data_IF_827903347745
#
_entry.id   IF_827903347745
#
_cell.length_a   1.000
_cell.length_b   1.000
_cell.length_c   1.000
_cell.angle_alpha   90.00
_cell.angle_beta   90.00
_cell.angle_gamma   90.00
#
_symmetry.space_group_name_H-M   'P 1'
#
loop_
_entity.id
_entity.type
_entity.pdbx_description
1 polymer ?
#
# COMPACT_ATOMS: atom_id res chain seq x y z
N UNK A 1 34.65 -38.78 51.91
CA UNK A 1 34.46 -37.55 51.33
C UNK A 1 35.10 -36.89 50.18
N UNK A 2 33.80 -36.06 49.55
CA UNK A 2 32.75 -35.24 49.95
C UNK A 2 31.89 -34.99 48.94
N UNK A 3 30.73 -34.90 48.89
CA UNK A 3 29.87 -34.45 47.28
C UNK A 3 29.85 -33.07 47.15
N UNK A 4 30.00 -32.84 45.78
CA UNK A 4 29.18 -31.47 45.36
C UNK A 4 28.65 -31.65 43.86
N UNK A 5 27.43 -32.08 44.24
CA UNK A 5 26.05 -31.10 43.97
C UNK A 5 26.16 -29.92 42.67
N UNK A 6 25.12 -30.11 42.25
CA UNK A 6 24.45 -29.48 41.55
C UNK A 6 24.94 -28.08 40.83
N UNK A 7 25.56 -28.01 39.84
CA UNK A 7 24.55 -26.78 38.72
C UNK A 7 24.59 -26.69 37.68
N UNK A 8 23.18 -27.30 38.09
CA UNK A 8 21.90 -27.00 36.56
C UNK A 8 21.71 -26.10 37.13
N UNK A 9 22.63 -24.75 35.95
CA UNK A 9 22.12 -23.27 35.99
C UNK A 9 21.21 -23.22 34.55
N UNK A 10 20.28 -22.86 34.78
CA UNK A 10 19.43 -22.87 33.65
C UNK A 10 20.15 -22.03 32.59
N UNK A 11 20.40 -22.22 31.41
CA UNK A 11 20.03 -20.99 29.90
C UNK A 11 19.20 -20.40 29.61
N UNK A 12 18.30 -20.33 30.80
CA UNK A 12 16.88 -19.32 30.73
C UNK A 12 17.10 -17.97 30.65
N UNK A 13 18.50 -17.78 29.59
CA UNK A 13 18.31 -16.19 29.21
C UNK A 13 17.40 -15.76 28.37
N UNK A 14 16.29 -15.71 28.53
CA UNK A 14 15.73 -14.02 27.60
C UNK A 14 15.32 -14.75 26.28
N UNK A 15 14.26 -15.73 25.92
CA UNK A 15 13.42 -14.94 24.42
C UNK A 15 12.93 -14.24 25.44
N UNK A 16 12.83 -12.84 24.95
CA UNK A 16 11.91 -11.68 25.02
C UNK A 16 11.27 -12.38 24.09
N UNK A 17 9.33 -12.71 24.13
CA UNK A 17 8.77 -12.87 23.40
C UNK A 17 7.97 -11.63 23.36
N UNK A 18 8.82 -10.76 22.10
CA UNK A 18 7.90 -9.64 21.79
C UNK A 18 6.27 -10.04 21.60
N UNK A 19 5.63 -9.91 22.93
CA UNK A 19 4.39 -10.04 22.91
C UNK A 19 3.84 -8.76 21.59
N UNK A 20 3.12 -9.52 20.90
CA UNK A 20 3.02 -7.63 20.02
C UNK A 20 1.45 -7.74 20.72
N UNK A 21 1.48 -6.53 20.83
CA UNK A 21 -0.06 -6.16 21.62
C UNK A 21 -1.15 -6.00 20.25
N UNK A 22 -2.21 -6.80 20.15
CA UNK A 22 -3.44 -6.93 19.43
C UNK A 22 -3.99 -6.04 20.40
N UNK A 23 -5.20 -5.66 19.43
CA UNK A 23 -6.72 -4.70 19.54
C UNK A 23 -7.60 -5.45 18.91
N UNK A 24 -8.75 -4.70 19.63
CA UNK A 24 -10.07 -4.88 18.79
C UNK A 24 -10.46 -4.16 18.73
N UNK A 25 -11.07 -3.84 17.07
CA UNK A 25 -12.05 -2.34 17.08
C UNK A 25 -13.16 -2.92 16.90
N UNK A 26 -14.04 -2.61 17.13
CA UNK A 26 -15.36 -3.16 17.34
C UNK A 26 -16.49 -1.63 17.16
N UNK A 27 -17.78 -1.89 15.99
CA UNK A 27 -18.47 -0.76 15.93
C UNK A 27 -19.99 -0.73 15.16
N UNK A 28 -20.50 -0.42 14.96
CA UNK A 28 -21.61 -0.76 14.10
C UNK A 28 -21.72 0.44 12.74
N UNK A 29 -22.27 -0.55 11.65
CA UNK A 29 -22.68 0.17 10.24
C UNK A 29 -24.06 0.24 9.72
N UNK A 30 -24.53 1.59 9.83
CA UNK A 30 -25.91 1.77 9.89
C UNK A 30 -26.09 2.95 8.36
N UNK A 31 -27.46 2.70 7.94
CA UNK A 31 -27.87 3.13 7.06
C UNK A 31 -27.94 4.87 7.60
N UNK A 32 -27.36 5.74 6.76
CA UNK A 32 -28.10 6.91 7.35
C UNK A 32 -28.75 7.90 7.28
N UNK A 33 -29.89 7.61 6.77
CA UNK A 33 -30.91 7.49 6.54
C UNK A 33 -32.27 7.31 6.90
N UNK A 34 -32.22 6.08 7.14
CA UNK A 34 -33.36 4.99 8.24
C UNK A 34 -32.64 4.59 9.81
N UNK A 35 -31.54 4.54 9.68
CA UNK A 35 -30.77 4.30 10.73
C UNK A 35 -30.73 2.81 11.26
N UNK A 36 -31.26 1.98 9.77
CA UNK A 36 -30.82 0.76 10.07
C UNK A 36 -30.02 0.08 10.09
N UNK A 37 -30.10 -1.20 10.40
CA UNK A 37 -28.52 -1.80 10.73
C UNK A 37 -28.03 -2.84 9.44
N UNK A 38 -26.82 -2.47 8.44
CA UNK A 38 -26.59 -2.74 7.21
C UNK A 38 -25.58 -4.42 7.89
N UNK A 39 -26.55 -5.36 7.78
CA UNK A 39 -25.91 -6.89 7.56
C UNK A 39 -24.97 -7.04 6.48
N UNK A 40 -23.89 -7.64 6.26
CA UNK A 40 -22.96 -8.43 5.37
C UNK A 40 -22.52 -7.17 4.60
N UNK A 41 -22.25 -5.65 5.39
CA UNK A 41 -21.38 -4.76 4.71
C UNK A 41 -19.42 -5.86 5.06
N UNK A 42 -18.87 -4.96 3.99
CA UNK A 42 -16.89 -5.36 4.27
C UNK A 42 -16.41 -4.51 5.41
N UNK A 43 -15.83 -4.91 6.23
CA UNK A 43 -15.22 -4.40 7.21
C UNK A 43 -13.93 -4.10 7.06
N UNK A 44 -12.76 -3.68 6.34
CA UNK A 44 -11.27 -4.35 6.25
C UNK A 44 -10.48 -2.94 6.10
N UNK A 45 -9.22 -3.34 6.82
CA UNK A 45 -8.11 -2.14 6.88
C UNK A 45 -7.11 -2.49 5.26
N UNK A 46 -7.45 -0.65 5.06
CA UNK A 46 -6.53 -0.40 3.57
C UNK A 46 -5.47 -1.33 3.54
N UNK A 47 -4.76 -2.03 2.08
CA UNK A 47 -4.09 -2.37 1.78
C UNK A 47 -3.46 -3.76 2.81
N UNK A 48 -4.78 -4.47 3.76
CA UNK A 48 -3.76 -5.85 4.60
C UNK A 48 -4.56 -6.42 4.09
N UNK A 49 -4.02 -7.99 4.79
CA UNK A 49 -5.52 -9.15 4.74
C UNK A 49 -6.55 -9.37 5.80
N UNK A 50 -6.69 -8.09 6.40
CA UNK A 50 -7.64 -7.94 7.49
C UNK A 50 -8.26 -7.21 7.45
N UNK A 51 -9.49 -8.20 7.58
CA UNK A 51 -10.95 -7.84 7.20
C UNK A 51 -12.25 -8.42 7.88
N UNK A 52 -13.11 -7.94 7.94
CA UNK A 52 -14.40 -8.71 8.42
C UNK A 52 -15.80 -8.01 8.00
N UNK A 53 -16.54 -9.13 8.03
CA UNK A 53 -18.42 -8.40 7.77
C UNK A 53 -18.93 -8.17 8.84
N UNK A 54 -20.05 -7.18 8.87
CA UNK A 54 -20.95 -6.82 9.78
C UNK A 54 -22.04 -8.16 9.96
N UNK A 55 -22.59 -8.49 11.50
CA UNK A 55 -23.51 -9.61 11.17
C UNK A 55 -25.02 -8.60 11.53
N UNK A 56 -26.01 -9.81 11.38
CA UNK A 56 -27.15 -9.15 11.25
C UNK A 56 -27.55 -7.76 11.85
N UNK A 57 -27.37 -7.66 12.92
CA UNK A 57 -27.40 -5.88 14.19
C UNK A 57 -26.75 -4.74 13.51
N UNK A 58 -25.49 -5.10 12.18
CA UNK A 58 -24.63 -4.18 11.85
C UNK A 58 -23.29 -4.06 12.30
N UNK A 59 -22.96 -5.07 13.73
CA UNK A 59 -21.78 -4.95 14.58
C UNK A 59 -21.01 -5.51 13.77
N UNK A 60 -19.53 -5.64 13.69
CA UNK A 60 -18.12 -5.65 13.51
C UNK A 60 -17.24 -5.60 14.82
N UNK A 61 -16.42 -7.12 14.40
CA UNK A 61 -15.24 -7.07 15.20
C UNK A 61 -14.01 -7.85 14.71
N UNK A 62 -12.73 -6.82 14.67
CA UNK A 62 -11.92 -7.10 14.31
C UNK A 62 -10.49 -6.67 14.61
N UNK A 63 -9.55 -7.88 15.36
CA UNK A 63 -8.79 -7.94 15.58
C UNK A 63 -7.29 -7.42 14.58
N UNK A 64 -6.32 -6.28 15.44
CA UNK A 64 -5.38 -6.06 14.71
C UNK A 64 -3.97 -5.66 15.33
N UNK A 65 -2.92 -6.02 14.98
CA UNK A 65 -1.90 -5.60 15.29
C UNK A 65 -1.37 -4.29 15.74
N UNK A 66 -0.42 -3.71 16.68
CA UNK A 66 0.28 -2.59 16.39
C UNK A 66 0.78 -2.12 15.03
N UNK A 67 0.03 -0.71 15.03
CA UNK A 67 0.35 0.04 14.01
C UNK A 67 -0.69 1.29 13.09
N UNK A 68 -0.74 1.69 11.76
CA UNK A 68 -1.17 2.34 11.20
C UNK A 68 -2.35 1.70 10.44
N UNK A 69 -3.25 2.07 10.78
CA UNK A 69 -4.48 1.81 9.80
C UNK A 69 -5.73 3.10 9.51
N UNK A 70 -6.12 2.67 8.31
CA UNK A 70 -7.53 3.65 8.07
C UNK A 70 -8.80 2.34 7.08
N UNK A 71 -9.76 1.95 8.34
CA UNK A 71 -10.81 0.96 7.88
C UNK A 71 -11.46 1.72 6.89
N UNK A 72 -11.77 0.75 5.56
CA UNK A 72 -12.64 0.45 4.92
C UNK A 72 -14.02 -0.13 5.00
N UNK A 73 -14.62 0.58 4.55
CA UNK A 73 -16.50 0.23 4.59
C UNK A 73 -17.45 0.17 3.61
N UNK A 74 -17.27 -1.22 2.96
CA UNK A 74 -18.21 -0.99 1.61
C UNK A 74 -19.30 -1.80 2.17
N UNK A 75 -20.65 -1.56 1.10
CA UNK A 75 -21.62 -2.26 0.67
C UNK A 75 -22.16 -1.67 -0.12
N UNK A 76 -23.22 -2.56 -0.48
CA UNK A 76 -23.41 -2.85 -1.99
C UNK A 76 -24.91 -1.65 -1.93
N UNK A 77 -24.22 -0.58 -2.99
CA UNK A 77 -25.32 0.43 -3.56
C UNK A 77 -25.32 1.60 -2.57
N UNK A 78 -24.17 1.69 -1.75
CA UNK A 78 -23.46 2.81 -0.95
C UNK A 78 -22.13 3.12 -1.15
N UNK A 79 -22.13 4.93 -0.77
CA UNK A 79 -20.76 5.36 -1.00
C UNK A 79 -19.42 5.02 0.14
N UNK A 80 -18.71 3.95 -0.22
CA UNK A 80 -17.65 3.95 0.88
C UNK A 80 -16.98 4.84 1.86
N UNK A 81 -16.43 4.48 2.47
CA UNK A 81 -15.91 5.38 3.66
C UNK A 81 -14.81 4.90 4.49
N UNK A 82 -14.00 6.08 4.74
CA UNK A 82 -12.82 5.46 4.87
C UNK A 82 -12.50 6.46 6.28
N UNK A 83 -12.56 5.69 7.16
CA UNK A 83 -12.45 5.98 8.61
C UNK A 83 -11.07 5.62 9.34
N UNK A 84 -10.32 6.16 9.91
CA UNK A 84 -8.91 6.37 10.69
C UNK A 84 -9.17 5.72 11.76
N UNK A 85 -8.66 4.69 12.02
CA UNK A 85 -8.98 3.38 13.58
C UNK A 85 -7.32 3.93 13.98
N UNK A 86 -7.49 4.13 15.89
CA UNK A 86 -6.04 4.02 16.43
C UNK A 86 -6.74 2.68 18.16
N UNK A 87 -5.35 2.07 18.43
CA UNK A 87 -5.29 1.60 19.46
C UNK A 87 -6.02 2.27 20.80
N UNK A 88 -6.05 3.22 20.68
CA UNK A 88 -6.76 4.07 22.04
C UNK A 88 -7.96 4.32 22.06
N UNK A 89 -8.45 3.90 20.43
CA UNK A 89 -10.06 4.15 20.34
C UNK A 89 -10.57 2.79 20.01
N UNK A 90 -10.87 1.80 20.83
CA UNK A 90 -11.01 0.68 20.53
C UNK A 90 -12.60 0.19 19.95
N UNK A 91 -13.46 1.04 20.72
CA UNK A 91 -15.11 1.26 20.21
C UNK A 91 -14.97 2.68 19.59
N UNK A 92 -15.50 2.67 18.16
CA UNK A 92 -15.80 3.65 17.40
C UNK A 92 -17.25 4.25 17.56
N UNK A 93 -17.31 5.53 17.20
CA UNK A 93 -18.92 5.20 17.11
C UNK A 93 -19.70 4.79 15.41
N UNK A 94 -21.28 4.63 15.60
CA UNK A 94 -21.43 4.41 14.69
C UNK A 94 -20.87 4.95 13.27
N UNK A 95 -21.04 4.17 12.51
CA UNK A 95 -20.27 4.60 10.91
C UNK A 95 -21.75 4.08 9.96
N UNK A 96 -22.13 5.73 9.76
CA UNK A 96 -22.96 6.00 8.58
C UNK A 96 -22.80 6.09 6.84
N UNK A 97 -23.41 4.73 6.66
CA UNK A 97 -23.31 4.64 5.25
C UNK A 97 -24.13 5.71 3.94
N UNK A 98 -23.67 6.29 3.35
CA UNK A 98 -24.67 7.52 2.67
C UNK A 98 -24.95 6.04 1.15
N UNK A 99 -26.47 6.11 1.18
CA UNK A 99 -26.68 5.40 -0.41
C UNK A 99 -26.12 5.57 -1.47
N UNK A 100 -26.08 5.09 -2.49
CA UNK A 100 -25.01 6.00 -3.73
C UNK A 100 -26.25 6.22 -4.29
N UNK A 101 -26.31 7.49 -4.97
CA UNK A 101 -26.93 8.18 -5.92
C UNK A 101 -26.74 7.73 -7.25
N UNK A 102 -26.85 6.76 -8.04
CA UNK A 102 -26.60 6.05 -9.31
C UNK A 102 -27.44 7.16 -10.42
N UNK A 103 -28.19 7.82 -9.98
CA UNK A 103 -28.27 9.28 -10.81
C UNK A 103 -27.65 10.17 -11.36
N UNK A 104 -26.58 10.31 -10.06
CA UNK A 104 -24.91 11.14 -10.83
C UNK A 104 -24.60 10.87 -11.01
N UNK A 105 -23.95 9.73 -10.90
CA UNK A 105 -22.64 8.43 -11.52
C UNK A 105 -23.03 8.07 -13.48
N UNK A 106 -24.65 7.79 -13.21
CA UNK A 106 -24.97 8.02 -14.99
C UNK A 106 -24.99 9.50 -15.43
N UNK A 107 -25.34 10.38 -14.97
CA UNK A 107 -25.38 11.65 -15.72
C UNK A 107 -23.89 12.25 -16.04
N UNK A 108 -22.93 11.83 -15.27
CA UNK A 108 -21.52 11.84 -15.40
C UNK A 108 -21.07 10.87 -16.71
N UNK A 109 -21.58 9.60 -16.53
CA UNK A 109 -21.34 9.12 -17.35
C UNK A 109 -21.59 9.35 -18.95
N UNK A 110 -23.16 9.88 -19.06
CA UNK A 110 -23.45 9.90 -20.15
C UNK A 110 -23.23 10.80 -20.69
N UNK A 111 -22.77 12.15 -20.09
CA UNK A 111 -22.84 12.95 -20.40
C UNK A 111 -21.53 13.20 -20.69
N UNK A 112 -20.55 12.49 -20.51
CA UNK A 112 -18.95 11.94 -20.95
C UNK A 112 -18.51 11.70 -21.98
N UNK A 113 -17.25 12.05 -22.49
CA UNK A 113 -17.01 11.37 -23.70
C UNK A 113 -16.28 9.97 -23.22
N UNK A 114 -17.39 8.83 -22.77
CA UNK A 114 -16.72 7.49 -22.50
C UNK A 114 -16.07 7.10 -24.03
N UNK A 115 -15.57 5.98 -23.61
CA UNK A 115 -14.52 5.53 -25.22
C UNK A 115 -15.16 4.00 -25.08
N UNK A 116 -16.66 4.14 -26.01
CA UNK A 116 -17.04 2.71 -26.37
C UNK A 116 -16.11 1.65 -26.57
N UNK A 117 -15.53 1.26 -27.07
CA UNK A 117 -14.15 0.40 -26.90
C UNK A 117 -13.12 0.28 -25.94
N UNK A 118 -13.35 1.56 -24.71
CA UNK A 118 -12.42 1.82 -23.77
C UNK A 118 -10.86 0.44 -23.86
N UNK A 119 -11.54 -0.72 -23.51
CA UNK A 119 -10.86 -1.86 -23.41
C UNK A 119 -9.36 -2.35 -24.80
N UNK A 120 -10.33 -2.26 -25.45
CA UNK A 120 -9.40 -2.91 -26.61
C UNK A 120 -8.35 -1.94 -26.89
N UNK A 121 -8.78 -0.48 -26.67
CA UNK A 121 -7.96 0.55 -26.97
C UNK A 121 -6.75 1.06 -25.96
N UNK A 122 -7.28 0.97 -24.55
CA UNK A 122 -6.37 1.25 -23.53
C UNK A 122 -6.31 0.25 -22.42
N UNK A 123 -6.89 -1.06 -22.46
CA UNK A 123 -6.51 -1.65 -21.48
C UNK A 123 -5.21 -2.53 -21.05
N UNK A 124 -4.78 -3.02 -22.07
CA UNK A 124 -2.45 -2.86 -22.11
C UNK A 124 -2.72 -1.88 -21.51
N UNK A 125 -2.51 -0.87 -21.84
CA UNK A 125 -2.04 0.55 -21.34
C UNK A 125 -2.20 0.71 -19.83
N UNK A 126 -3.55 0.85 -20.01
CA UNK A 126 -3.91 0.44 -18.26
C UNK A 126 -3.56 -0.41 -17.42
N UNK A 127 -3.27 -1.85 -17.78
CA UNK A 127 -2.74 -3.02 -16.99
C UNK A 127 -1.40 -2.61 -16.88
N UNK A 128 -0.38 -2.22 -18.02
CA UNK A 128 0.76 -1.50 -17.49
C UNK A 128 1.10 -0.81 -16.95
N UNK A 129 0.30 0.47 -16.28
CA UNK A 129 0.46 1.21 -15.19
C UNK A 129 -0.16 1.45 -14.20
N UNK A 130 -1.42 0.17 -14.06
CA UNK A 130 -1.54 -0.29 -12.90
C UNK A 130 -1.49 -1.24 -12.42
N UNK A 131 -1.54 -2.48 -13.00
CA UNK A 131 -0.61 -3.65 -12.90
C UNK A 131 0.69 -3.44 -12.38
N UNK A 132 1.71 -2.86 -13.52
CA UNK A 132 2.90 -2.97 -14.05
C UNK A 132 2.82 -4.19 -15.00
N UNK A 133 4.45 -3.59 -15.11
CA UNK A 133 5.54 -3.98 -16.06
C UNK A 133 6.54 -5.58 -15.26
N UNK A 134 6.51 -5.34 -14.64
CA UNK A 134 7.61 -6.30 -13.12
C UNK A 134 7.64 -8.00 -13.83
N UNK A 135 8.41 -8.92 -13.42
CA UNK A 135 8.30 -10.02 -13.67
C UNK A 135 7.00 -10.89 -13.18
N UNK A 136 6.47 -10.00 -11.79
CA UNK A 136 5.45 -10.65 -10.99
C UNK A 136 3.92 -10.11 -11.46
N UNK A 137 3.88 -8.71 -12.63
CA UNK A 137 3.28 -8.16 -13.57
C UNK A 137 2.74 -9.45 -14.20
N UNK A 138 3.52 -10.21 -15.08
CA UNK A 138 3.39 -11.60 -15.87
C UNK A 138 3.39 -12.50 -15.09
N UNK A 139 2.32 -12.77 -13.84
CA UNK A 139 1.87 -13.55 -13.02
C UNK A 139 0.91 -12.99 -12.58
N UNK A 140 0.22 -11.72 -12.86
CA UNK A 140 -1.21 -10.89 -12.62
C UNK A 140 -1.73 -11.12 -13.30
N UNK A 141 -3.05 -11.58 -12.86
CA UNK A 141 -4.23 -11.23 -14.41
C UNK A 141 -5.37 -9.97 -13.87
N UNK A 142 -5.72 -9.35 -14.11
CA UNK A 142 -7.47 -8.74 -13.60
C UNK A 142 -8.46 -9.53 -14.40
N UNK A 143 -9.04 -10.09 -13.75
CA UNK A 143 -10.10 -11.08 -13.83
C UNK A 143 -11.98 -10.85 -14.08
N UNK A 144 -11.91 -9.42 -14.35
CA UNK A 144 -13.18 -8.47 -14.55
C UNK A 144 -12.89 -7.37 -14.98
N UNK A 145 -12.27 -7.25 -16.48
CA UNK A 145 -11.98 -6.00 -17.04
C UNK A 145 -13.16 -5.41 -17.27
N UNK A 146 -14.34 -6.05 -17.73
CA UNK A 146 -15.41 -4.85 -18.11
C UNK A 146 -16.25 -4.35 -16.90
N UNK A 147 -15.70 -4.47 -15.99
CA UNK A 147 -16.42 -2.96 -15.43
C UNK A 147 -15.67 -1.87 -15.16
N UNK A 148 -14.54 -1.98 -16.15
CA UNK A 148 -13.80 -0.42 -16.07
C UNK A 148 -14.47 0.77 -17.34
N UNK A 149 -14.77 1.79 -16.98
CA UNK A 149 -15.01 2.67 -17.70
C UNK A 149 -13.38 3.84 -18.36
N UNK A 150 -13.63 3.60 -19.75
CA UNK A 150 -12.62 4.97 -19.97
C UNK A 150 -12.99 6.17 -20.57
N UNK A 151 -12.52 7.31 -20.20
CA UNK A 151 -12.64 8.44 -20.00
C UNK A 151 -11.69 9.17 -20.79
N UNK A 152 -11.48 10.02 -22.32
CA UNK A 152 -10.35 10.33 -23.15
C UNK A 152 -11.16 12.18 -23.08
N UNK A 153 -10.07 12.21 -21.77
CA UNK A 153 -10.51 14.41 -21.49
C UNK A 153 -9.39 14.80 -22.43
N UNK A 154 -9.77 15.10 -23.62
CA UNK A 154 -9.33 16.19 -24.73
C UNK A 154 -8.40 17.20 -24.47
N UNK A 155 -9.27 18.23 -23.52
CA UNK A 155 -8.78 19.57 -23.38
C UNK A 155 -7.65 19.42 -22.39
N UNK A 156 -7.22 18.61 -21.37
CA UNK A 156 -6.71 18.28 -20.40
C UNK A 156 -5.40 17.17 -20.85
N UNK A 157 -5.79 16.86 -21.86
CA UNK A 157 -4.77 15.40 -22.25
C UNK A 157 -4.70 14.42 -21.33
N UNK A 158 -6.09 14.27 -20.71
CA UNK A 158 -5.68 12.37 -20.16
C UNK A 158 -6.44 11.58 -20.18
N UNK A 159 -6.41 10.57 -19.78
CA UNK A 159 -7.11 9.20 -20.02
C UNK A 159 -7.21 8.81 -18.79
N UNK A 160 -8.68 9.07 -18.18
CA UNK A 160 -9.25 8.46 -16.65
C UNK A 160 -10.25 7.18 -16.98
N UNK A 161 -9.95 6.26 -16.12
CA UNK A 161 -10.56 4.96 -15.75
C UNK A 161 -11.07 5.08 -14.56
N UNK A 162 -12.39 4.75 -14.48
CA UNK A 162 -13.36 4.54 -13.86
C UNK A 162 -13.89 2.71 -13.42
N UNK A 163 -14.19 1.99 -11.83
CA UNK A 163 -14.56 0.72 -11.99
C UNK A 163 -15.89 1.39 -11.63
N UNK A 164 -17.21 0.22 -11.97
CA UNK A 164 -18.77 0.23 -11.79
C UNK A 164 -18.28 -0.66 -10.45
N UNK A 165 -17.79 -1.78 -10.28
CA UNK A 165 -17.41 -2.58 -8.72
C UNK A 165 -16.17 -2.77 -9.24
N UNK A 166 -15.62 -3.60 -7.66
CA UNK A 166 -14.09 -3.50 -7.21
C UNK A 166 -13.84 -4.79 -7.92
N UNK A 167 -12.07 -4.28 -8.57
CA UNK A 167 -11.50 -5.05 -9.53
C UNK A 167 -11.28 -6.80 -8.84
N UNK A 168 -11.38 -7.35 -9.55
CA UNK A 168 -10.67 -8.78 -9.11
C UNK A 168 -9.32 -9.08 -9.40
N UNK A 169 -8.66 -9.13 -8.93
CA UNK A 169 -6.81 -9.04 -9.50
C UNK A 169 -6.41 -10.58 -8.43
N UNK A 170 -5.64 -11.28 -9.64
CA UNK A 170 -5.17 -12.70 -9.30
C UNK A 170 -3.38 -12.67 -9.14
N UNK A 171 -3.15 -12.43 -8.20
CA UNK A 171 -1.57 -12.56 -8.75
C UNK A 171 -0.93 -13.65 -7.67
N UNK A 172 -0.86 -14.71 -8.83
CA UNK A 172 -0.30 -15.98 -8.85
C UNK A 172 1.43 -16.08 -8.34
N UNK A 173 2.41 -14.99 -8.88
CA UNK A 173 3.73 -14.75 -8.04
C UNK A 173 3.64 -14.21 -6.81
N UNK A 174 3.02 -13.24 -6.01
CA UNK A 174 2.85 -13.37 -4.87
C UNK A 174 1.78 -14.26 -4.15
N UNK A 175 1.25 -15.32 -4.72
CA UNK A 175 0.34 -16.03 -3.81
C UNK A 175 -1.15 -15.12 -3.38
N UNK A 176 -1.82 -14.16 -4.33
CA UNK A 176 -2.80 -13.05 -3.54
C UNK A 176 -3.94 -13.29 -4.01
N UNK A 177 -4.99 -13.20 -4.04
CA UNK A 177 -6.09 -13.18 -4.77
C UNK A 177 -6.60 -11.31 -4.08
N UNK A 178 -6.13 -10.28 -4.50
CA UNK A 178 -6.82 -8.68 -4.49
C UNK A 178 -8.14 -8.26 -4.92
N UNK A 179 -8.71 -7.83 -3.86
CA UNK A 179 -10.27 -7.06 -4.20
C UNK A 179 -9.65 -5.30 -4.14
N UNK A 180 -9.46 -4.98 -5.72
CA UNK A 180 -9.41 -3.31 -5.58
C UNK A 180 -10.10 -2.22 -5.95
N UNK A 181 -11.07 -1.95 -4.83
CA UNK A 181 -11.64 -0.95 -4.91
C UNK A 181 -11.42 0.74 -5.70
N UNK A 182 -11.48 0.46 -7.35
CA UNK A 182 -11.13 1.91 -8.09
C UNK A 182 -12.07 3.04 -7.73
N UNK A 183 -11.24 4.26 -7.23
CA UNK A 183 -11.73 5.29 -6.75
C UNK A 183 -11.70 5.88 -8.45
N UNK A 184 -10.55 6.56 -9.04
CA UNK A 184 -9.96 6.22 -10.15
C UNK A 184 -8.73 5.98 -10.47
N UNK A 185 -8.35 6.17 -11.32
CA UNK A 185 -6.93 6.10 -12.43
C UNK A 185 -7.12 7.26 -13.37
N UNK A 186 -6.04 7.97 -13.08
CA UNK A 186 -5.79 9.00 -14.11
C UNK A 186 -4.15 9.26 -14.89
N UNK A 187 -4.13 9.10 -16.38
CA UNK A 187 -2.55 9.09 -16.88
C UNK A 187 -2.75 10.83 -17.57
N UNK A 188 -1.98 11.24 -17.15
CA UNK A 188 -1.89 12.42 -17.85
C UNK A 188 -0.36 12.38 -18.55
N UNK A 189 -0.90 12.34 -20.09
CA UNK A 189 -0.01 12.17 -21.17
C UNK A 189 1.00 13.67 -21.43
N UNK A 190 0.68 14.45 -21.02
CA UNK A 190 1.53 15.91 -20.94
C UNK A 190 3.07 15.84 -20.01
N UNK A 191 2.91 14.92 -18.76
CA UNK A 191 4.04 14.77 -17.97
C UNK A 191 4.48 13.67 -17.66
N UNK A 192 4.11 12.61 -18.15
CA UNK A 192 3.65 10.95 -17.99
C UNK A 192 3.40 10.37 -16.77
N UNK A 193 2.73 10.78 -16.04
CA UNK A 193 2.72 10.67 -14.74
C UNK A 193 1.08 9.83 -15.23
N UNK A 194 1.23 8.28 -14.09
CA UNK A 194 0.10 7.64 -13.77
C UNK A 194 -0.56 8.09 -12.13
N UNK A 195 -1.53 8.32 -11.93
CA UNK A 195 -1.92 8.82 -10.61
C UNK A 195 -3.26 7.46 -10.31
N UNK A 196 -3.60 6.61 -9.12
CA UNK A 196 -4.50 6.16 -9.33
C UNK A 196 -5.32 5.82 -7.57
N UNK A 197 -5.33 6.05 -7.07
CA UNK A 197 -6.35 6.01 -5.72
C UNK A 197 -7.89 4.75 -5.73
N UNK A 198 -7.44 4.42 -4.48
CA UNK A 198 -8.60 3.57 -4.23
C UNK A 198 -8.01 2.18 -2.82
N UNK A 199 -8.81 1.16 -2.94
CA UNK A 199 -8.72 0.80 -1.37
C UNK A 199 -8.19 -0.81 -2.00
N UNK A 200 -7.37 -1.60 -1.58
CA UNK A 200 -7.39 -2.81 -1.39
C UNK A 200 -7.50 -3.31 -0.67
N UNK A 201 -8.13 -4.59 -0.82
CA UNK A 201 -7.93 -5.94 0.51
C UNK A 201 -7.55 -6.65 -0.24
N UNK A 202 -6.12 -7.98 1.00
CA UNK A 202 -5.78 -9.07 0.43
C UNK A 202 -6.51 -10.54 0.98
N UNK A 203 -6.46 -11.22 0.14
CA UNK A 203 -6.79 -12.60 0.34
C UNK A 203 -5.67 -13.49 0.18
N UNK A 204 -4.76 -14.38 0.76
CA UNK A 204 -4.12 -15.62 0.34
C UNK A 204 -5.01 -16.37 -0.54
N UNK A 205 -3.82 -16.91 -1.93
CA UNK A 205 -4.77 -17.95 -2.08
C UNK A 205 -4.27 -19.27 -1.75
N UNK A 206 -5.33 -20.55 -1.84
CA UNK A 206 -4.52 -21.79 -1.44
C UNK A 206 -3.74 -22.05 -2.51
N UNK A 207 -2.96 -22.77 -1.98
CA UNK A 207 -1.85 -23.76 -2.80
C UNK A 207 -1.12 -24.82 -2.26
N UNK A 208 -0.24 -25.53 -3.03
CA UNK A 208 0.19 -26.93 -2.20
C UNK A 208 1.34 -26.04 -1.31
N UNK A 209 2.19 -27.65 -0.74
CA UNK A 209 3.18 -26.81 0.10
C UNK A 209 4.35 -25.63 -0.75
N UNK A 210 4.59 -26.87 -1.63
CA UNK A 210 5.49 -26.07 -2.43
C UNK A 210 5.28 -24.54 -3.28
N UNK A 211 4.26 -24.80 -3.59
CA UNK A 211 4.02 -23.34 -4.34
C UNK A 211 4.18 -22.38 -2.77
N UNK A 212 3.36 -22.59 -2.07
CA UNK A 212 3.38 -21.49 -0.80
C UNK A 212 4.76 -21.22 -0.40
N UNK A 213 6.33 -22.33 -0.13
CA UNK A 213 7.30 -22.07 -0.45
C UNK A 213 7.76 -21.07 -1.51
N UNK A 214 7.39 -21.15 -2.80
CA UNK A 214 7.51 -20.14 -3.63
C UNK A 214 6.93 -19.09 -3.50
N UNK A 215 6.05 -18.37 -3.05
CA UNK A 215 5.00 -17.12 -3.00
C UNK A 215 5.96 -16.68 -1.54
N UNK A 216 6.57 -18.02 -0.44
CA UNK A 216 7.67 -16.91 0.40
C UNK A 216 8.43 -16.48 -0.30
N UNK A 217 9.06 -17.31 -0.54
CA UNK A 217 10.68 -16.44 -1.14
C UNK A 217 10.61 -15.32 -2.07
N UNK A 218 9.31 -15.24 -2.78
CA UNK A 218 8.72 -13.80 -3.88
C UNK A 218 8.64 -12.93 -2.90
N UNK A 219 7.65 -12.86 -2.21
CA UNK A 219 7.69 -11.99 -1.22
C UNK A 219 8.69 -11.50 -0.32
N UNK A 220 9.43 -12.29 0.15
CA UNK A 220 10.77 -12.22 0.88
C UNK A 220 11.94 -10.80 0.15
N UNK A 221 12.08 -11.60 -1.49
CA UNK A 221 12.50 -10.87 -2.37
C UNK A 221 12.01 -9.55 -2.77
N UNK A 222 10.91 -9.42 -2.50
CA UNK A 222 9.97 -8.42 -2.76
C UNK A 222 10.07 -7.26 -1.92
N UNK A 223 10.26 -7.59 -0.70
CA UNK A 223 10.23 -6.82 0.51
C UNK A 223 11.34 -6.22 0.40
N UNK A 224 12.83 -6.64 0.20
CA UNK A 224 14.26 -6.21 0.29
C UNK A 224 14.05 -4.89 -0.66
N UNK A 225 14.53 -3.91 -0.01
CA UNK A 225 14.71 -2.78 -0.98
C UNK A 225 12.80 -2.30 -1.10
N UNK A 226 11.58 -2.41 -0.90
CA UNK A 226 10.92 -2.30 -1.42
C UNK A 226 10.13 -0.80 -0.48
N UNK A 227 9.74 -0.02 -0.37
CA UNK A 227 8.70 1.72 -0.21
C UNK A 227 8.50 0.81 1.70
N UNK A 228 7.73 -0.54 1.35
CA UNK A 228 7.31 -1.18 2.76
C UNK A 228 8.62 -1.17 3.93
N UNK A 229 9.36 -1.69 3.49
CA UNK A 229 10.66 -1.91 4.30
C UNK A 229 11.25 -0.80 4.15
N UNK A 230 11.39 0.29 3.52
CA UNK A 230 12.27 1.76 4.01
C UNK A 230 10.90 2.29 5.16
N UNK A 231 9.98 1.98 4.98
CA UNK A 231 8.99 2.97 5.90
C UNK A 231 9.47 2.29 7.28
N UNK A 232 9.27 0.83 7.46
CA UNK A 232 9.38 0.20 8.47
C UNK A 232 10.95 0.90 8.48
N UNK A 233 11.69 0.81 8.55
CA UNK A 233 13.67 1.02 8.61
C UNK A 233 13.52 2.63 8.91
N UNK A 234 12.59 2.88 8.71
CA UNK A 234 12.67 4.78 8.80
C UNK A 234 12.04 4.94 10.16
N UNK A 235 10.89 3.92 10.40
CA UNK A 235 9.99 3.67 11.91
C UNK A 235 11.04 3.55 12.76
N UNK A 236 11.64 2.63 12.80
CA UNK A 236 12.80 1.28 13.35
C UNK A 236 13.99 2.26 13.85
N UNK A 237 14.74 3.24 13.12
CA UNK A 237 15.76 4.17 13.11
C UNK A 237 16.64 2.98 12.58
N UNK A 238 16.39 2.40 11.42
CA UNK A 238 17.45 0.97 11.24
C UNK A 238 17.77 1.65 9.42
N UNK A 239 17.31 2.35 8.91
CA UNK A 239 17.57 2.79 7.36
C UNK A 239 19.23 2.57 6.59
N UNK A 240 20.04 2.68 7.86
CA UNK A 240 21.61 2.14 7.20
C UNK A 240 22.24 1.13 7.28
N UNK A 241 21.46 -0.06 8.50
CA UNK A 241 21.52 -1.07 8.99
C UNK A 241 20.76 -2.13 7.65
N UNK A 242 19.87 -1.42 7.63
CA UNK A 242 18.96 -2.67 6.08
C UNK A 242 19.60 -1.88 5.06
N UNK A 243 20.60 -1.17 5.14
CA UNK A 243 21.19 -0.98 3.46
C UNK A 243 20.42 0.41 2.79
N UNK A 244 19.80 1.18 3.20
CA UNK A 244 19.36 2.48 2.63
C UNK A 244 19.95 3.32 2.81
N UNK A 245 19.92 4.41 1.68
CA UNK A 245 20.94 5.86 1.86
C UNK A 245 19.98 6.48 1.35
N UNK A 246 19.74 7.82 2.17
CA UNK A 246 18.74 9.42 1.76
C UNK A 246 19.95 10.22 1.27
N UNK A 247 20.05 10.84 0.07
CA UNK A 247 20.44 11.98 -0.45
C UNK A 247 19.68 12.93 -0.71
N UNK A 248 19.68 14.30 -0.75
CA UNK A 248 18.58 15.65 -1.22
C UNK A 248 19.19 16.17 -2.62
N UNK A 249 18.32 16.54 -3.21
CA UNK A 249 18.74 16.95 -4.32
C UNK A 249 19.57 18.20 -4.21
N UNK A 250 20.33 18.64 -5.04
CA UNK A 250 21.29 19.95 -5.26
C UNK A 250 20.53 21.35 -5.47
N UNK A 251 20.83 22.44 -5.00
CA UNK A 251 19.88 23.25 -4.98
C UNK A 251 20.68 23.84 -6.45
N UNK A 252 21.39 23.86 -6.96
CA UNK A 252 22.09 24.45 -8.33
C UNK A 252 21.70 23.36 -9.17
N UNK A 253 22.05 22.10 -8.65
CA UNK A 253 22.08 21.07 -10.24
C UNK A 253 20.67 20.32 -10.27
N UNK A 254 20.15 20.19 -10.96
CA UNK A 254 18.65 19.17 -10.74
C UNK A 254 19.16 17.52 -10.97
N UNK A 255 20.52 17.49 -11.49
CA UNK A 255 20.71 16.06 -11.47
C UNK A 255 21.39 15.38 -10.56
N UNK A 256 22.04 16.35 -9.62
CA UNK A 256 22.92 15.83 -8.18
C UNK A 256 21.78 15.85 -6.97
N UNK A 257 22.72 14.59 -6.34
CA UNK A 257 22.03 14.24 -5.27
C UNK A 257 22.87 14.42 -3.86
N UNK A 258 22.85 15.43 -2.98
CA UNK A 258 23.64 15.27 -2.08
C UNK A 258 23.19 13.74 -0.84
N UNK A 259 23.98 12.93 -0.25
CA UNK A 259 23.97 12.34 0.82
C UNK A 259 23.70 12.84 2.07
N UNK A 260 22.15 12.73 2.83
CA UNK A 260 22.07 12.83 4.22
C UNK A 260 22.93 12.19 5.06
N UNK A 261 23.54 13.09 6.50
CA UNK A 261 24.96 12.31 7.28
C UNK A 261 24.26 12.12 8.20
N UNK A 262 22.76 12.47 8.57
CA UNK A 262 21.95 11.78 9.46
C UNK A 262 20.14 11.65 8.91
N UNK A 263 19.65 10.48 8.61
CA UNK A 263 17.94 10.74 8.35
C UNK A 263 17.20 11.34 9.43
N UNK A 264 17.92 10.92 10.89
CA UNK A 264 16.64 10.94 11.72
C UNK A 264 17.32 12.34 12.84
N UNK A 265 17.92 13.35 11.64
CA UNK A 265 17.59 14.91 12.32
C UNK A 265 16.08 15.77 12.23
N UNK A 266 16.18 16.61 13.02
CA UNK A 266 15.15 16.82 13.57
C UNK A 266 15.18 18.35 12.15
N UNK A 267 15.68 17.97 11.45
CA UNK A 267 15.40 18.56 9.92
C UNK A 267 14.49 18.31 9.09
N UNK A 268 14.26 16.98 9.27
CA UNK A 268 13.54 15.79 8.22
C UNK A 268 12.76 14.66 9.18
N UNK A 269 13.03 14.85 10.16
CA UNK A 269 12.36 13.86 11.23
C UNK A 269 11.78 14.46 12.49
N UNK A 270 10.60 13.79 13.20
CA UNK A 270 10.16 14.20 14.27
C UNK A 270 9.58 13.16 14.93
N UNK A 271 9.91 12.48 16.19
CA UNK A 271 9.01 11.38 16.90
C UNK A 271 8.19 12.11 17.91
N UNK A 272 7.03 11.27 17.62
CA UNK A 272 5.69 11.41 18.24
C UNK A 272 5.15 10.29 19.29
N UNK A 273 5.72 10.84 20.71
CA UNK A 273 5.63 9.32 21.27
C UNK A 273 4.55 8.98 21.99
N UNK A 274 3.50 10.08 22.04
CA UNK A 274 1.90 9.74 22.19
C UNK A 274 1.26 9.22 21.47
N UNK A 275 1.58 9.19 20.10
CA UNK A 275 0.80 8.73 19.31
C UNK A 275 1.71 7.78 18.42
N UNK A 276 2.25 7.21 19.05
CA UNK A 276 2.83 5.80 18.42
C UNK A 276 3.61 6.08 16.71
N UNK A 277 3.64 7.02 16.70
CA UNK A 277 4.05 7.16 14.92
C UNK A 277 5.40 8.46 15.15
N UNK A 278 6.01 8.39 13.82
CA UNK A 278 7.27 9.20 13.49
C UNK A 278 6.86 10.04 12.38
N UNK A 279 7.20 11.19 12.03
CA UNK A 279 6.64 12.07 11.10
C UNK A 279 8.32 12.04 10.39
N UNK A 280 7.92 12.24 8.86
CA UNK A 280 9.18 12.85 7.83
C UNK A 280 8.92 13.77 7.23
N UNK A 281 10.02 14.29 6.37
CA UNK A 281 9.27 15.32 5.43
C UNK A 281 10.79 15.55 4.70
N UNK A 282 10.90 16.07 3.50
CA UNK A 282 12.07 16.04 2.28
C UNK A 282 11.76 17.81 2.45
N UNK A 283 13.07 19.00 2.29
CA UNK A 283 12.52 20.12 1.84
C UNK A 283 12.76 20.03 0.24
N UNK A 284 13.23 18.79 -0.54
CA UNK A 284 13.28 18.94 -1.77
C UNK A 284 13.30 17.39 -2.05
N UNK A 285 13.15 17.20 -3.07
CA UNK A 285 13.37 16.01 -4.30
C UNK A 285 14.39 15.58 -3.25
N UNK A 286 14.21 13.92 -3.05
CA UNK A 286 15.08 12.93 -2.24
C UNK A 286 15.03 11.67 -3.36
N UNK A 287 16.61 11.35 -2.96
CA UNK A 287 16.77 10.14 -3.67
C UNK A 287 16.82 8.89 -2.84
N UNK A 288 16.42 7.88 -2.99
CA UNK A 288 16.37 6.61 -1.82
C UNK A 288 17.18 5.37 -2.45
N UNK A 289 18.77 5.14 -1.96
CA UNK A 289 19.06 4.33 -2.50
C UNK A 289 18.80 2.80 -1.63
N UNK A 290 18.63 2.03 -2.35
CA UNK A 290 18.75 0.22 -1.54
C UNK A 290 20.37 -0.27 -2.21
N UNK A 291 20.62 -0.66 -1.49
CA UNK A 291 22.48 -1.11 -1.97
C UNK A 291 22.50 -2.52 -1.43
N UNK A 292 21.70 -3.17 -1.21
CA UNK A 292 21.58 -4.82 -0.99
C UNK A 292 21.50 -5.08 -2.02
N UNK A 293 20.76 -4.55 -3.08
CA UNK A 293 20.17 -6.11 -4.67
C UNK A 293 20.28 -4.41 -5.93
N UNK A 294 20.33 -5.93 -6.34
CA UNK A 294 20.39 -4.77 -8.12
C UNK A 294 18.69 -4.81 -8.22
N UNK A 295 19.03 -4.32 -9.26
CA UNK A 295 17.55 -3.83 -10.35
C UNK A 295 17.54 -5.07 -10.91
N UNK A 296 16.20 -5.52 -11.13
CA UNK A 296 15.96 -6.86 -12.30
C UNK A 296 16.28 -5.81 -13.93
N UNK A 297 16.95 -6.69 -14.72
CA UNK A 297 17.25 -6.85 -15.98
C UNK A 297 15.72 -5.98 -17.01
N UNK A 298 14.78 -6.29 -16.76
CA UNK A 298 13.80 -5.63 -17.11
C UNK A 298 13.56 -4.48 -16.86
N UNK A 299 13.97 -3.43 -15.80
CA UNK A 299 13.90 -2.32 -15.56
C UNK A 299 15.20 -1.71 -16.11
N UNK A 300 16.51 -2.15 -16.25
CA UNK A 300 17.43 -1.33 -16.54
C UNK A 300 17.08 -1.40 -18.29
N UNK A 301 16.62 -2.31 -18.74
CA UNK A 301 16.24 -2.43 -20.18
C UNK A 301 14.66 -1.29 -20.45
N UNK A 302 13.99 -1.61 -19.79
CA UNK A 302 13.31 -0.76 -20.01
C UNK A 302 13.43 0.81 -19.72
N UNK A 303 14.06 1.46 -18.80
CA UNK A 303 15.04 2.90 -18.57
C UNK A 303 16.01 3.34 -19.66
N UNK A 304 16.82 1.87 -20.33
CA UNK A 304 18.28 1.84 -20.96
C UNK A 304 19.24 2.35 -20.40
N UNK A 305 19.34 2.14 -19.00
CA UNK A 305 20.67 2.04 -17.87
C UNK A 305 21.74 0.96 -18.53
N UNK A 306 22.69 1.32 -18.00
CA UNK A 306 23.51 0.06 -18.03
C UNK A 306 23.28 -1.48 -17.42
N UNK A 307 23.72 -2.67 -17.66
CA UNK A 307 23.71 -3.80 -17.24
C UNK A 307 24.14 -4.27 -15.86
N UNK A 308 25.27 -3.60 -15.21
CA UNK A 308 25.74 -3.78 -14.51
C UNK A 308 25.49 -2.59 -12.96
N UNK A 309 24.41 -1.96 -13.00
CA UNK A 309 24.06 -1.03 -11.91
C UNK A 309 24.07 -2.10 -10.62
N UNK A 310 24.75 -1.20 -9.79
CA UNK A 310 24.95 -2.37 -8.80
C UNK A 310 23.56 -2.13 -7.59
N UNK A 311 22.80 -1.36 -7.10
CA UNK A 311 21.76 -0.85 -6.80
C UNK A 311 20.56 -0.24 -7.32
N UNK A 312 19.49 -0.23 -6.39
CA UNK A 312 18.25 0.22 -6.49
C UNK A 312 18.14 1.51 -6.33
N UNK A 313 17.44 2.52 -7.26
CA UNK A 313 17.84 4.15 -7.16
C UNK A 313 16.42 4.51 -7.58
N UNK A 314 15.23 4.93 -6.12
CA UNK A 314 13.75 5.92 -6.49
C UNK A 314 14.15 7.28 -5.88
N UNK A 315 13.63 7.68 -6.82
CA UNK A 315 13.29 9.62 -6.28
C UNK A 315 11.98 9.71 -5.62
N UNK A 316 12.44 10.61 -4.68
CA UNK A 316 10.34 10.70 -3.93
C UNK A 316 10.31 12.36 -3.78
N UNK A 317 9.91 13.29 -4.26
CA UNK A 317 8.71 14.24 -3.73
C UNK A 317 7.97 14.30 -3.19
N UNK A 318 7.88 14.78 -1.58
CA UNK A 318 7.29 14.99 -0.59
C UNK A 318 6.11 16.46 -0.37
N UNK A 319 5.06 16.28 -1.04
CA UNK A 319 4.43 17.38 -1.31
C UNK A 319 3.99 18.16 0.36
N UNK A 320 3.96 17.54 1.27
CA UNK A 320 3.38 17.58 2.60
C UNK A 320 4.76 16.50 3.63
N UNK A 321 4.37 16.91 5.31
CA UNK A 321 5.07 15.75 5.66
C UNK A 321 3.75 14.66 6.02
N UNK A 322 4.34 13.37 6.20
CA UNK A 322 3.99 12.15 6.49
C UNK A 322 4.20 11.37 7.54
N UNK A 323 3.23 11.32 8.10
CA UNK A 323 3.29 10.60 9.81
C UNK A 323 3.55 8.46 9.27
N UNK A 324 4.30 7.87 9.51
CA UNK A 324 4.64 6.62 9.55
C UNK A 324 4.29 5.77 11.02
N UNK A 325 3.54 4.71 10.72
CA UNK A 325 3.33 3.68 12.32
C UNK A 325 4.65 2.25 11.79
N UNK A 326 4.27 1.69 12.94
CA UNK A 326 5.28 0.74 13.07
C UNK A 326 4.96 -0.58 11.97
N UNK A 327 4.10 -0.40 11.38
CA UNK A 327 3.71 -1.97 10.49
C UNK A 327 4.49 -1.18 9.36
N UNK A 328 5.02 0.12 8.64
CA UNK A 328 4.96 0.61 7.79
C UNK A 328 4.16 1.47 7.23
N UNK A 329 2.51 1.32 7.57
CA UNK A 329 1.47 2.36 7.04
C UNK A 329 2.17 3.54 7.29
N UNK A 330 1.77 4.78 6.36
CA UNK A 330 1.81 5.85 6.54
C UNK A 330 0.88 6.71 5.88
N UNK A 331 0.08 7.94 6.97
CA UNK A 331 -1.09 8.94 6.43
C UNK A 331 -0.01 10.11 4.99
N UNK A 332 -1.21 10.70 5.53
CA UNK A 332 -1.03 11.79 4.07
C UNK A 332 -0.44 11.10 2.77
N UNK A 333 -0.84 10.35 2.45
CA UNK A 333 -0.83 9.03 1.19
C UNK A 333 -0.36 9.95 0.10
N UNK A 334 -0.83 10.80 -0.52
CA UNK A 334 -0.94 11.60 -1.64
C UNK A 334 -0.25 12.51 -1.54
N UNK A 335 0.25 12.33 -0.72
CA UNK A 335 1.25 13.47 -0.16
C UNK A 335 3.22 12.71 -1.15
N UNK A 336 2.99 11.54 -1.33
CA UNK A 336 4.01 10.91 -1.49
C UNK A 336 4.36 10.65 -2.94
N UNK A 337 5.05 11.20 -3.13
CA UNK A 337 5.24 10.93 -5.14
C UNK A 337 6.52 10.43 -5.63
N UNK A 338 6.56 9.27 -5.92
CA UNK A 338 7.89 8.35 -6.26
C UNK A 338 7.89 8.20 -8.04
N UNK A 339 9.44 7.98 -8.19
CA UNK A 339 9.42 7.76 -9.38
C UNK A 339 10.78 6.56 -9.15
N UNK A 340 11.43 6.31 -10.44
CA UNK A 340 12.17 5.42 -10.55
C UNK A 340 12.25 4.08 -10.20
N UNK A 341 12.91 3.24 -9.07
CA UNK A 341 12.54 1.95 -9.23
C UNK A 341 11.33 1.41 -8.43
N UNK A 342 11.04 2.35 -7.53
CA UNK A 342 9.50 2.48 -6.84
C UNK A 342 8.69 2.93 -7.67
N UNK A 343 8.79 3.54 -8.63
CA UNK A 343 7.88 4.14 -9.77
C UNK A 343 7.03 2.93 -10.66
N UNK A 344 8.24 2.19 -10.73
CA UNK A 344 8.06 1.08 -11.80
C UNK A 344 7.60 -0.38 -11.19
N UNK A 345 7.52 -0.33 -9.61
CA UNK A 345 6.85 -1.50 -9.18
C UNK A 345 5.58 -1.04 -8.73
N UNK A 346 4.52 -1.38 -9.28
CA UNK A 346 3.23 -1.01 -9.23
C UNK A 346 2.52 -2.32 -8.42
N UNK A 347 1.02 -2.21 -8.90
CA UNK A 347 -0.19 -3.24 -8.27
C UNK A 347 0.97 -4.84 -8.04
N UNK A 348 1.31 -4.80 -9.13
CA UNK A 348 1.60 -6.74 -9.02
C UNK A 348 2.77 -7.08 -7.83
N UNK A 349 3.49 -5.45 -7.35
CA UNK A 349 4.54 -5.65 -6.67
C UNK A 349 3.90 -5.45 -5.19
N UNK A 350 3.06 -5.12 -4.87
CA UNK A 350 2.65 -4.85 -3.25
C UNK A 350 2.59 -5.63 -2.38
N UNK A 351 2.89 -5.83 -1.47
CA UNK A 351 2.87 -6.50 -0.23
C UNK A 351 1.94 -5.96 0.41
N UNK A 352 1.25 -6.17 1.44
CA UNK A 352 0.23 -5.94 2.24
C UNK A 352 0.86 -5.57 3.91
N UNK A 353 0.20 -4.28 4.47
CA UNK A 353 1.23 -3.93 5.52
C UNK A 353 0.92 -4.66 6.47
N UNK A 354 0.60 -5.80 6.84
CA UNK A 354 0.38 -6.98 8.00
C UNK A 354 1.31 -8.23 7.31
N UNK A 355 2.40 -8.20 6.46
CA UNK A 355 3.28 -9.41 5.87
C UNK A 355 4.22 -8.60 6.73
N UNK A 356 4.46 -9.70 7.18
CA UNK A 356 6.13 -10.37 7.89
C UNK A 356 7.02 -10.84 7.38
N UNK A 357 8.38 -10.17 6.84
CA UNK A 357 9.54 -11.75 6.27
C UNK A 357 9.60 -12.27 6.88
#
# INVERSE_FOLDING_TARGET
MQKLKYLLLPALFLFSQSVYCQFTIQGRIVDSASGEPLSGASVYCQNTTLGTVTNKEGHFSLSLKSGGYDLVISFTGYQTQQVRISQSQPVIPDILLIKEDKSLGEVIIRSSNEVKDGWEKYGSFFIDHFIGTTPFSRQTQLENPEVLKFFLLKKSNKLRVLATEPLRIRNEALGYQLIYQLDSFVYAYNNDISTYRGFCLFSELEGTDSLRAIWTANREKNYLGSKLHFMRSYYDSTLSEDGFVIALQDLKFKNKFNPISNPYDTSYYGALDSTQQIEIWFPRKASITYQRQKPEPEYLQQLKLPADVPIQISYVDLTDAIAIRENGYYYEQSAWINQGYWGWKNLADLLPYDYLP
#
